data_IF_761733018272
#
_entry.id   IF_761733018272
#
_cell.length_a   1.000
_cell.length_b   1.000
_cell.length_c   1.000
_cell.angle_alpha   90.00
_cell.angle_beta   90.00
_cell.angle_gamma   90.00
#
_symmetry.space_group_name_H-M   'P 1'
#
loop_
_entity.id
_entity.type
_entity.pdbx_description
1 polymer ?
#
# COMPACT_ATOMS: atom_id res chain seq x y z
N UNK A 1 4.33 -6.59 -21.25
CA UNK A 1 4.43 -5.27 -20.14
C UNK A 1 3.56 -4.04 -21.07
N UNK A 2 2.66 -3.84 -20.05
CA UNK A 2 1.55 -2.07 -20.67
C UNK A 2 2.51 -1.24 -20.48
N UNK A 3 2.40 -0.41 -21.64
CA UNK A 3 3.05 1.26 -21.83
C UNK A 3 2.56 1.85 -20.61
N UNK A 4 1.95 1.71 -19.35
CA UNK A 4 1.98 2.51 -18.52
C UNK A 4 2.89 1.71 -17.62
N UNK A 5 3.01 0.48 -17.52
CA UNK A 5 4.20 -0.21 -16.39
C UNK A 5 5.36 0.06 -16.97
N UNK A 6 5.74 0.52 -18.29
CA UNK A 6 7.09 0.62 -18.56
C UNK A 6 7.49 2.41 -18.26
N UNK A 7 5.93 2.71 -18.51
CA UNK A 7 6.22 4.62 -17.78
C UNK A 7 6.84 4.97 -16.19
N UNK A 8 5.88 3.48 -15.43
CA UNK A 8 6.39 4.04 -14.11
C UNK A 8 7.89 3.35 -13.90
N UNK A 9 8.15 2.13 -14.89
CA UNK A 9 9.23 1.21 -14.41
C UNK A 9 10.67 3.02 -14.80
N UNK A 10 10.66 3.76 -15.63
CA UNK A 10 11.40 4.48 -16.19
C UNK A 10 11.44 5.58 -14.88
N UNK A 11 9.94 5.92 -14.35
CA UNK A 11 9.80 6.65 -13.36
C UNK A 11 10.48 6.70 -12.43
N UNK A 12 10.05 5.52 -11.76
CA UNK A 12 10.27 5.37 -10.60
C UNK A 12 11.81 3.95 -9.90
N UNK A 13 12.32 3.26 -11.02
CA UNK A 13 12.92 2.80 -11.17
C UNK A 13 15.07 3.12 -12.21
N UNK A 14 14.26 3.95 -13.32
CA UNK A 14 15.47 3.98 -13.82
C UNK A 14 15.53 5.53 -13.66
N UNK A 15 14.52 6.29 -12.52
CA UNK A 15 14.62 7.58 -12.14
C UNK A 15 14.91 9.01 -13.42
N UNK A 16 14.13 8.56 -14.29
CA UNK A 16 13.88 9.28 -15.42
C UNK A 16 13.12 10.87 -14.92
N UNK A 17 13.46 11.58 -15.53
CA UNK A 17 12.55 13.05 -15.30
C UNK A 17 11.54 13.05 -15.78
N UNK A 18 10.18 13.49 -15.71
CA UNK A 18 9.57 13.64 -16.41
C UNK A 18 9.69 14.20 -18.03
N UNK A 19 10.57 15.23 -17.51
CA UNK A 19 11.17 15.76 -19.46
C UNK A 19 11.66 14.86 -20.05
N UNK A 20 12.28 13.80 -19.64
CA UNK A 20 13.58 12.81 -20.30
C UNK A 20 12.05 11.72 -21.38
N UNK A 21 11.00 11.33 -20.19
CA UNK A 21 10.40 10.29 -20.54
C UNK A 21 9.20 10.92 -21.30
N UNK A 22 8.58 12.05 -21.48
CA UNK A 22 7.86 13.11 -22.41
C UNK A 22 8.35 13.16 -23.78
N UNK A 23 9.72 13.23 -23.29
CA UNK A 23 10.59 12.93 -24.94
C UNK A 23 10.43 12.18 -26.10
N UNK A 24 10.07 10.84 -24.90
CA UNK A 24 10.19 9.94 -25.43
C UNK A 24 8.67 9.10 -25.23
N UNK A 25 7.56 9.64 -24.83
CA UNK A 25 5.93 8.97 -24.75
C UNK A 25 5.52 10.49 -24.47
N UNK A 26 5.36 11.19 -25.75
CA UNK A 26 4.67 12.51 -25.23
C UNK A 26 3.16 12.81 -24.77
N UNK A 27 2.48 11.17 -25.36
CA UNK A 27 0.89 11.10 -24.77
C UNK A 27 1.12 11.18 -23.43
N UNK A 28 2.06 11.05 -22.41
CA UNK A 28 2.12 10.90 -21.14
C UNK A 28 2.37 12.27 -20.27
N UNK A 29 2.17 13.15 -20.70
CA UNK A 29 2.47 14.73 -20.34
C UNK A 29 1.92 15.44 -18.78
N UNK A 30 0.52 14.88 -19.27
CA UNK A 30 -0.13 14.81 -17.87
C UNK A 30 0.07 13.85 -16.62
N UNK A 31 0.74 13.26 -16.97
CA UNK A 31 0.80 11.67 -15.84
C UNK A 31 1.74 11.63 -14.76
N UNK A 32 2.55 13.46 -14.42
CA UNK A 32 3.26 13.35 -14.04
C UNK A 32 3.05 15.25 -13.00
N UNK A 33 1.62 15.55 -13.14
CA UNK A 33 0.99 16.68 -12.47
C UNK A 33 0.67 15.71 -10.76
N UNK A 34 1.50 15.26 -10.09
CA UNK A 34 1.46 14.72 -9.03
C UNK A 34 1.76 16.13 -7.91
N UNK A 35 1.27 15.53 -6.60
CA UNK A 35 1.15 16.64 -5.19
C UNK A 35 2.83 17.34 -4.91
N UNK A 36 3.81 16.10 -5.06
CA UNK A 36 4.68 16.11 -4.70
C UNK A 36 5.89 16.30 -6.06
N UNK A 37 7.12 16.82 -5.92
CA UNK A 37 7.98 16.91 -7.12
C UNK A 37 8.74 15.32 -7.45
N UNK A 38 9.31 15.17 -8.79
CA UNK A 38 9.04 13.34 -9.20
C UNK A 38 10.13 12.90 -8.25
N UNK A 39 11.10 13.63 -7.82
CA UNK A 39 12.27 12.81 -7.32
C UNK A 39 11.85 12.42 -5.37
N UNK A 40 11.19 13.17 -5.21
CA UNK A 40 10.22 12.31 -4.14
C UNK A 40 9.70 11.19 -4.18
N UNK A 41 8.95 10.81 -5.38
CA UNK A 41 8.33 9.26 -5.74
C UNK A 41 9.45 8.10 -6.19
N UNK A 42 10.77 8.99 -6.37
CA UNK A 42 11.95 8.17 -6.48
C UNK A 42 12.34 7.41 -5.18
N UNK A 43 12.45 8.54 -4.34
CA UNK A 43 12.83 8.30 -3.27
C UNK A 43 12.13 7.46 -2.40
N UNK A 44 10.89 7.54 -2.53
CA UNK A 44 9.49 6.16 -1.81
C UNK A 44 9.78 4.64 -2.77
N UNK A 45 9.96 4.58 -4.19
CA UNK A 45 10.32 3.60 -4.93
C UNK A 45 11.51 3.08 -3.82
N UNK A 46 12.45 3.85 -3.94
CA UNK A 46 13.60 3.40 -2.80
C UNK A 46 13.61 2.55 -1.79
N UNK A 47 12.40 2.99 -1.29
CA UNK A 47 12.11 2.57 -0.16
C UNK A 47 11.94 0.96 0.60
N UNK A 48 12.86 0.89 1.67
CA UNK A 48 12.52 -0.85 1.75
C UNK A 48 12.45 -1.10 2.91
N UNK A 49 10.69 -1.38 3.13
CA UNK A 49 10.28 -1.02 4.70
C UNK A 49 10.75 -2.52 5.59
N UNK A 50 10.63 -3.65 4.75
CA UNK A 50 11.35 -4.56 4.73
C UNK A 50 12.75 -5.00 5.48
N UNK A 51 13.73 -3.83 5.19
CA UNK A 51 14.81 -4.09 5.72
C UNK A 51 15.03 -3.28 6.70
N UNK A 52 14.25 -2.27 7.40
CA UNK A 52 14.07 -1.33 8.35
C UNK A 52 13.00 -2.34 9.17
N UNK A 53 12.42 -2.96 9.16
CA UNK A 53 11.68 -3.96 10.10
C UNK A 53 12.58 -5.31 10.73
N UNK A 54 12.95 -5.52 9.55
CA UNK A 54 13.83 -6.58 9.89
C UNK A 54 15.17 -6.33 10.70
N UNK A 55 15.84 -4.54 10.89
CA UNK A 55 16.17 -3.94 11.93
C UNK A 55 15.84 -3.66 12.94
N UNK A 56 14.95 -3.44 13.24
CA UNK A 56 13.94 -3.30 14.45
C UNK A 56 13.78 -4.29 15.53
N UNK A 57 13.82 -5.51 15.00
CA UNK A 57 14.56 -6.73 15.57
C UNK A 57 13.30 -7.67 15.99
N UNK A 58 11.96 -7.22 16.98
CA UNK A 58 10.63 -8.11 17.50
C UNK A 58 8.96 -6.83 17.74
N UNK A 59 9.42 -6.22 17.04
CA UNK A 59 8.44 -5.36 17.21
C UNK A 59 6.97 -5.96 16.38
N UNK A 60 5.81 -6.53 17.07
CA UNK A 60 4.85 -6.98 16.95
C UNK A 60 4.49 -6.00 15.70
N UNK A 61 3.58 -7.03 14.49
CA UNK A 61 2.52 -5.70 13.50
C UNK A 61 1.61 -6.38 13.56
N UNK A 62 0.43 -5.68 13.02
CA UNK A 62 -0.58 -5.97 12.71
C UNK A 62 -0.93 -5.10 11.16
N UNK A 63 -0.87 -6.04 10.44
CA UNK A 63 -1.56 -5.71 8.62
C UNK A 63 -2.69 -6.15 8.18
N UNK A 64 -3.62 -4.42 7.79
CA UNK A 64 -4.89 -4.17 7.90
C UNK A 64 -4.99 -4.18 6.49
N UNK A 65 -5.88 -4.84 5.74
CA UNK A 65 -6.48 -4.86 4.36
C UNK A 65 -7.64 -4.76 3.61
N UNK A 66 -8.34 -4.09 3.25
CA UNK A 66 -9.64 -3.45 2.63
C UNK A 66 -9.73 -4.84 1.73
N UNK A 67 -11.01 -5.11 1.41
CA UNK A 67 -11.41 -5.90 -0.17
C UNK A 67 -11.93 -4.93 -0.96
N UNK A 68 -12.48 -3.86 -0.83
CA UNK A 68 -12.99 -2.65 -1.13
C UNK A 68 -12.02 -1.37 -1.57
N UNK A 69 -10.43 -1.69 -1.05
CA UNK A 69 -9.69 -0.38 -1.41
C UNK A 69 -9.00 -0.69 -2.92
N UNK A 70 -9.26 0.25 -3.50
CA UNK A 70 -9.23 0.32 -4.86
C UNK A 70 -7.48 1.02 -5.14
N UNK A 71 -6.78 1.75 -4.13
CA UNK A 71 -5.78 2.38 -4.28
C UNK A 71 -4.56 1.35 -4.08
N UNK A 72 -4.81 0.62 -3.07
CA UNK A 72 -3.26 -0.06 -3.11
C UNK A 72 -3.92 -1.94 -2.95
N UNK A 73 -3.15 -2.82 -3.29
CA UNK A 73 -3.24 -4.25 -3.49
C UNK A 73 -3.32 -4.82 -1.96
N UNK A 74 -4.08 -5.75 -1.88
CA UNK A 74 -3.81 -6.64 -0.21
C UNK A 74 -2.30 -7.26 -0.62
N UNK A 75 -2.40 -7.91 -1.90
CA UNK A 75 -1.13 -8.59 -1.64
C UNK A 75 0.34 -8.16 -1.30
N UNK A 76 0.15 -6.80 -1.42
CA UNK A 76 1.50 -5.61 -0.15
C UNK A 76 1.37 -5.82 0.93
N UNK A 77 0.28 -5.97 1.80
CA UNK A 77 -0.20 -6.37 3.43
C UNK A 77 0.54 -8.06 3.72
N UNK A 78 -0.48 -8.92 2.65
CA UNK A 78 -0.17 -10.00 2.57
C UNK A 78 1.65 -10.02 2.36
N UNK A 79 1.99 -9.95 1.38
CA UNK A 79 4.19 -9.68 1.34
C UNK A 79 4.43 -9.31 2.60
N UNK A 80 3.92 -8.68 2.86
CA UNK A 80 4.55 -7.92 4.14
C UNK A 80 4.87 -8.44 5.64
N UNK A 81 3.32 -8.86 6.07
CA UNK A 81 3.46 -9.81 6.89
C UNK A 81 3.81 -10.96 6.85
N UNK A 82 3.85 -11.86 5.80
CA UNK A 82 4.45 -13.06 4.97
C UNK A 82 6.38 -12.96 5.78
N UNK A 83 6.77 -11.90 4.90
CA UNK A 83 8.21 -12.05 4.83
C UNK A 83 8.25 -11.20 6.15
N UNK A 84 7.87 -10.70 7.39
CA UNK A 84 8.16 -10.71 8.75
C UNK A 84 8.01 -11.81 9.11
N UNK A 85 6.99 -12.84 9.10
CA UNK A 85 7.19 -13.89 9.60
C UNK A 85 8.17 -14.50 9.60
N UNK A 86 8.58 -14.91 7.64
CA UNK A 86 9.83 -15.30 7.67
C UNK A 86 10.99 -14.92 8.29
N UNK A 87 11.20 -14.02 8.97
CA UNK A 87 12.15 -13.79 9.49
C UNK A 87 12.75 -13.75 10.86
N UNK A 88 11.02 -13.87 11.84
CA UNK A 88 10.92 -13.52 13.17
C UNK A 88 9.44 -13.90 13.21
N UNK A 89 9.24 -15.51 13.05
CA UNK A 89 8.25 -16.20 13.36
C UNK A 89 6.88 -15.87 14.14
N UNK A 90 5.76 -15.57 13.61
CA UNK A 90 4.52 -14.87 15.00
C UNK A 90 4.79 -13.47 15.02
N UNK A 91 5.91 -12.53 14.02
CA UNK A 91 5.70 -10.92 14.19
C UNK A 91 4.59 -10.51 13.99
N UNK A 92 3.91 -10.70 12.72
CA UNK A 92 3.53 -10.35 12.03
C UNK A 92 2.20 -10.95 11.92
N UNK A 93 0.84 -10.19 11.91
CA UNK A 93 -0.92 -10.84 11.97
C UNK A 93 -0.93 -9.66 10.93
N UNK A 94 -2.31 -10.71 9.83
CA UNK A 94 -3.02 -9.69 8.94
C UNK A 94 -4.05 -9.95 9.18
N UNK A 95 -4.99 -9.14 8.81
CA UNK A 95 -6.53 -8.70 9.24
C UNK A 95 -6.78 -8.07 7.86
N UNK A 96 -7.86 -9.12 7.36
CA UNK A 96 -8.63 -8.71 5.71
C UNK A 96 -10.14 -8.25 6.45
N UNK A 97 -10.66 -7.13 5.46
CA UNK A 97 -12.42 -7.02 5.50
C UNK A 97 -12.91 -6.43 4.31
N UNK A 98 -13.33 -7.67 3.83
CA UNK A 98 -13.98 -7.83 2.55
C UNK A 98 -14.60 -6.77 1.98
N UNK A 99 -15.33 -5.67 2.74
CA UNK A 99 -16.28 -4.69 2.65
C UNK A 99 -15.66 -3.25 3.05
N UNK A 100 -14.13 -3.20 3.25
CA UNK A 100 -13.78 -2.18 3.67
C UNK A 100 -12.71 -1.26 2.49
N UNK A 101 -12.70 -0.08 2.63
CA UNK A 101 -12.35 0.62 1.50
C UNK A 101 -10.95 1.27 2.37
N UNK A 102 -10.20 1.71 1.24
CA UNK A 102 -8.78 2.95 1.31
C UNK A 102 -9.05 4.14 2.39
N UNK A 103 -10.09 4.19 2.43
CA UNK A 103 -10.32 5.15 3.63
C UNK A 103 -10.75 4.34 5.50
N UNK A 104 -10.81 3.31 5.32
CA UNK A 104 -11.26 2.78 6.35
C UNK A 104 -12.88 2.28 6.61
N UNK A 105 -13.13 2.68 5.91
CA UNK A 105 -14.72 2.94 5.54
C UNK A 105 -15.60 1.63 4.86
N UNK A 106 -16.90 1.47 5.50
CA UNK A 106 -17.30 -0.01 4.62
C UNK A 106 -17.67 0.76 3.22
N UNK A 107 -17.83 -0.10 2.04
CA UNK A 107 -18.04 0.24 0.78
C UNK A 107 -17.70 -1.47 0.25
N UNK A 108 -18.92 -1.93 -0.76
CA UNK A 108 -19.34 -2.90 -1.15
C UNK A 108 -18.22 -3.51 -2.27
N UNK A 109 -17.48 -3.20 -2.66
CA UNK A 109 -16.35 -3.17 -3.38
C UNK A 109 -15.62 -2.47 -3.91
N UNK A 110 -14.40 -2.77 -4.68
CA UNK A 110 -14.14 -1.20 -5.30
C UNK A 110 -14.31 -0.47 -6.46
N UNK A 111 -15.41 -1.19 -7.12
CA UNK A 111 -16.29 0.10 -8.00
C UNK A 111 -16.62 1.12 -7.27
N UNK A 112 -17.52 0.35 -6.29
CA UNK A 112 -18.31 1.17 -5.31
C UNK A 112 -17.62 2.36 -4.78
N UNK A 113 -16.46 1.86 -3.87
CA UNK A 113 -15.79 3.01 -3.49
C UNK A 113 -15.26 3.84 -4.30
N UNK A 114 -14.36 3.53 -5.40
CA UNK A 114 -14.32 4.36 -6.45
C UNK A 114 -15.34 5.49 -6.78
N UNK A 115 -16.73 4.89 -7.10
CA UNK A 115 -17.61 5.75 -7.01
C UNK A 115 -17.70 6.82 -6.11
N UNK A 116 -17.07 6.65 -4.64
CA UNK A 116 -17.44 7.63 -3.75
C UNK A 116 -18.20 6.37 -2.93
N UNK A 117 -19.17 5.57 -3.31
CA UNK A 117 -20.13 4.74 -2.27
C UNK A 117 -20.14 4.41 -1.31
N UNK A 118 -19.62 5.50 -0.46
CA UNK A 118 -19.13 5.26 0.75
C UNK A 118 -19.61 5.22 2.01
N UNK A 119 -20.11 3.97 2.78
CA UNK A 119 -20.53 4.24 4.06
C UNK A 119 -19.75 4.74 5.34
N UNK A 120 -20.11 4.60 6.60
CA UNK A 120 -19.44 5.12 8.23
C UNK A 120 -18.29 4.46 7.98
N UNK A 121 -17.60 4.94 9.14
CA UNK A 121 -16.34 4.10 9.60
C UNK A 121 -16.34 2.44 9.86
N UNK A 122 -15.23 1.87 9.63
CA UNK A 122 -15.63 -0.16 9.35
C UNK A 122 -15.77 -0.29 11.10
N UNK A 123 -16.76 -0.40 11.61
CA UNK A 123 -16.90 -0.71 13.18
C UNK A 123 -15.81 -2.10 13.24
N UNK A 124 -15.99 -2.80 12.62
CA UNK A 124 -15.12 -4.06 13.25
C UNK A 124 -13.33 -3.70 13.48
N UNK A 125 -13.29 -2.50 12.78
CA UNK A 125 -11.57 -2.46 12.33
C UNK A 125 -11.29 -2.04 13.51
N UNK A 126 -11.96 -0.98 15.18
CA UNK A 126 -11.06 -0.71 16.14
C UNK A 126 -11.49 -1.96 17.37
N UNK A 127 -12.16 -2.97 17.37
CA UNK A 127 -12.28 -3.76 18.06
C UNK A 127 -11.25 -4.93 17.58
N UNK A 128 -11.34 -5.22 16.39
CA UNK A 128 -10.01 -5.89 15.71
C UNK A 128 -8.38 -6.01 16.20
N UNK A 129 -8.08 -4.23 16.30
CA UNK A 129 -6.81 -3.59 16.88
C UNK A 129 -6.58 -4.01 18.40
N UNK A 130 -7.67 -3.61 19.32
CA UNK A 130 -8.05 -4.31 20.64
C UNK A 130 -7.99 -5.15 20.44
N UNK A 131 -8.45 -6.07 20.07
CA UNK A 131 -8.15 -8.04 20.01
C UNK A 131 -6.17 -7.90 19.80
N UNK A 132 -6.19 -7.38 19.04
CA UNK A 132 -4.41 -7.34 18.34
C UNK A 132 -3.71 -7.08 19.32
N UNK A 133 -3.52 -5.91 20.20
CA UNK A 133 -3.39 -5.07 21.07
C UNK A 133 -3.13 -6.27 22.50
N UNK A 134 -4.48 -6.48 22.37
CA UNK A 134 -4.52 -7.33 24.38
C UNK A 134 -3.32 -8.80 23.61
N UNK A 135 -3.38 -10.19 22.14
CA UNK A 135 -2.58 -10.44 22.50
C UNK A 135 -0.99 -10.88 22.32
N UNK A 136 -0.87 -9.01 22.14
CA UNK A 136 0.56 -8.90 22.49
C UNK A 136 1.47 -8.59 23.84
N UNK A 137 0.46 -8.28 24.61
CA UNK A 137 0.42 -7.30 25.87
C UNK A 137 0.71 -8.44 26.80
N UNK A 138 0.77 -9.50 26.76
CA UNK A 138 0.97 -10.98 27.53
C UNK A 138 2.61 -11.22 27.77
#
# INVERSE_FOLDING_TARGET
MSETVKVHYLYTIEKKSPEEIIKKYPERAGSFGLPHHYTYFQQVADYRPLDLWSRSGSAPALLIAGGADFAVSIDEHKYIADNLNAVNPGSAQFKFFEDMDHGLRFARDQQAARAGEIGSFHEELVPAILQWLESISE
#
